data_IF_793128525736
#
_entry.id   IF_793128525736
#
_cell.length_a   1.000
_cell.length_b   1.000
_cell.length_c   1.000
_cell.angle_alpha   90.00
_cell.angle_beta   90.00
_cell.angle_gamma   90.00
#
_symmetry.space_group_name_H-M   'P 1'
#
loop_
_entity.id
_entity.type
_entity.pdbx_description
1 polymer ?
#
# COMPACT_ATOMS: atom_id res chain seq x y z
N UNK A 1 -10.84 -17.18 0.46
CA UNK A 1 -11.59 -16.86 1.78
C UNK A 1 -12.55 -15.68 0.87
N UNK A 2 -13.44 -15.17 2.50
CA UNK A 2 -13.89 -13.69 2.18
C UNK A 2 -13.14 -12.87 2.23
N UNK A 3 -14.03 -11.66 1.18
CA UNK A 3 -13.03 -10.46 1.65
C UNK A 3 -12.79 -9.36 2.67
N UNK A 4 -14.26 -9.81 4.19
CA UNK A 4 -13.50 -9.54 5.76
C UNK A 4 -12.40 -10.80 6.21
N UNK A 5 -12.39 -11.27 5.67
CA UNK A 5 -11.03 -12.83 5.89
C UNK A 5 -10.00 -12.18 5.46
N UNK A 6 -10.22 -11.80 3.68
CA UNK A 6 -8.51 -11.22 3.37
C UNK A 6 -8.41 -9.55 4.21
N UNK A 7 -9.55 -8.86 4.17
CA UNK A 7 -9.25 -7.83 4.96
C UNK A 7 -8.37 -7.69 6.23
N UNK A 8 -8.63 -8.65 6.91
CA UNK A 8 -8.79 -9.07 8.40
C UNK A 8 -6.81 -9.26 8.24
N UNK A 9 -6.28 -10.28 7.94
CA UNK A 9 -5.34 -10.90 7.27
C UNK A 9 -4.36 -9.85 6.98
N UNK A 10 -4.43 -8.89 5.95
CA UNK A 10 -3.68 -7.96 5.56
C UNK A 10 -3.22 -6.61 6.63
N UNK A 11 -4.81 -6.46 7.00
CA UNK A 11 -4.66 -4.99 8.09
C UNK A 11 -3.64 -5.77 9.32
N UNK A 12 -3.86 -6.95 9.95
CA UNK A 12 -3.46 -7.61 11.35
C UNK A 12 -2.34 -8.11 11.20
N UNK A 13 -1.34 -8.66 9.58
CA UNK A 13 -0.71 -9.49 9.69
C UNK A 13 0.77 -8.88 8.57
N UNK A 14 -0.04 -8.19 7.97
CA UNK A 14 0.58 -7.43 7.09
C UNK A 14 1.66 -6.52 7.46
N UNK A 15 2.92 -6.49 7.11
CA UNK A 15 4.22 -5.41 7.90
C UNK A 15 4.13 -4.50 6.91
N UNK A 16 4.05 -3.91 7.67
CA UNK A 16 4.22 -2.20 6.58
C UNK A 16 5.72 -1.52 6.57
N UNK A 17 6.00 -1.16 5.82
CA UNK A 17 7.05 -0.20 5.19
C UNK A 17 7.06 1.39 5.77
N UNK A 18 5.31 1.56 5.89
CA UNK A 18 5.17 3.03 6.04
C UNK A 18 5.04 3.60 7.60
N UNK A 19 5.70 4.59 7.85
CA UNK A 19 5.51 4.69 9.63
C UNK A 19 4.48 5.20 10.17
N UNK A 20 4.58 5.16 11.70
CA UNK A 20 3.80 5.26 12.69
C UNK A 20 2.98 6.47 12.58
N UNK A 21 3.79 7.72 12.44
CA UNK A 21 3.15 8.64 12.55
C UNK A 21 2.56 9.32 10.85
N UNK A 22 1.74 10.09 11.13
CA UNK A 22 1.13 10.08 9.73
C UNK A 22 1.71 11.23 9.10
N UNK A 23 2.13 12.05 9.70
CA UNK A 23 2.95 13.18 9.52
C UNK A 23 4.51 12.95 8.62
N UNK A 24 5.60 12.42 9.82
CA UNK A 24 6.40 11.18 9.08
C UNK A 24 6.69 10.64 7.70
N UNK A 25 5.30 10.25 7.98
CA UNK A 25 5.06 9.25 6.51
C UNK A 25 4.90 10.16 5.58
N UNK A 26 4.19 11.22 5.46
CA UNK A 26 4.31 12.35 4.72
C UNK A 26 5.68 12.80 4.28
N UNK A 27 6.20 12.97 5.10
CA UNK A 27 7.43 14.00 5.39
C UNK A 27 8.75 13.20 4.98
N UNK A 28 9.11 11.73 4.97
CA UNK A 28 9.65 10.49 4.69
C UNK A 28 9.11 9.64 3.26
N UNK A 29 7.95 8.96 2.94
CA UNK A 29 7.79 8.08 2.34
C UNK A 29 7.57 6.85 3.01
N UNK A 30 7.38 6.03 2.94
CA UNK A 30 7.18 4.81 2.94
C UNK A 30 8.15 3.34 2.71
N UNK A 31 9.51 2.89 3.01
CA UNK A 31 10.18 1.83 2.80
C UNK A 31 9.95 0.87 2.08
N UNK A 32 9.47 0.88 0.55
CA UNK A 32 9.02 -0.35 -0.10
C UNK A 32 9.57 -1.93 -0.37
N UNK A 33 11.07 -1.44 0.29
CA UNK A 33 11.73 -3.00 0.00
C UNK A 33 11.31 -3.68 1.43
N UNK A 34 10.63 -3.08 2.31
CA UNK A 34 10.06 -4.19 3.84
C UNK A 34 8.71 -3.84 3.68
N UNK A 35 7.66 -3.29 2.33
CA UNK A 35 6.24 -3.36 2.67
C UNK A 35 5.92 -4.51 2.27
N UNK A 36 5.22 -5.31 2.75
CA UNK A 36 4.44 -6.81 2.39
C UNK A 36 3.24 -6.21 1.60
N UNK A 37 2.42 -5.27 1.48
CA UNK A 37 1.09 -5.00 1.07
C UNK A 37 1.76 -4.36 -0.08
N UNK A 38 2.50 -3.68 -0.46
CA UNK A 38 2.60 -3.00 -1.35
C UNK A 38 3.68 -4.13 -2.72
N UNK A 39 4.70 -5.00 -2.11
CA UNK A 39 5.18 -6.45 -2.37
C UNK A 39 4.02 -7.13 -3.25
N UNK A 40 3.16 -7.29 -2.37
CA UNK A 40 1.99 -8.00 -3.11
C UNK A 40 1.33 -7.67 -4.03
N UNK A 41 0.89 -6.27 -3.97
CA UNK A 41 0.63 -5.66 -5.35
C UNK A 41 1.54 -5.67 -6.38
N UNK A 42 2.81 -5.67 -6.47
CA UNK A 42 3.47 -6.12 -7.09
C UNK A 42 3.12 -7.61 -8.00
N UNK A 43 3.03 -8.24 -7.47
CA UNK A 43 2.46 -9.60 -7.83
C UNK A 43 1.14 -9.90 -8.29
N UNK A 44 0.13 -9.25 -7.78
CA UNK A 44 -1.01 -9.35 -8.37
C UNK A 44 -2.02 -8.35 -9.01
N UNK A 45 -1.66 -6.99 -9.10
CA UNK A 45 -1.83 -6.11 -9.80
C UNK A 45 -1.17 -6.11 -11.20
N UNK A 46 -2.39 -6.36 -11.97
CA UNK A 46 -1.82 -6.40 -12.97
C UNK A 46 -1.67 -5.09 -14.19
N UNK A 47 -2.16 -3.55 -13.52
CA UNK A 47 -1.67 -2.39 -14.27
C UNK A 47 -0.41 -1.79 -13.57
N UNK A 48 0.25 -2.02 -14.36
CA UNK A 48 1.55 -1.29 -14.53
C UNK A 48 1.64 0.03 -14.05
N UNK A 49 0.69 0.85 -14.40
CA UNK A 49 0.64 2.03 -14.50
C UNK A 49 0.51 2.59 -13.24
N UNK A 50 -0.85 1.79 -13.03
CA UNK A 50 -1.31 2.04 -11.24
C UNK A 50 -0.78 1.33 -10.18
N UNK A 51 0.47 0.27 -10.49
CA UNK A 51 1.59 0.09 -9.72
C UNK A 51 2.47 0.92 -9.39
N UNK A 52 3.04 1.84 -10.60
CA UNK A 52 3.68 3.09 -10.34
C UNK A 52 3.09 3.95 -9.66
N UNK A 53 2.16 4.15 -9.87
CA UNK A 53 1.16 5.26 -9.32
C UNK A 53 1.31 4.99 -7.43
N UNK A 54 1.02 4.15 -7.22
CA UNK A 54 1.31 3.64 -5.47
C UNK A 54 2.78 3.74 -5.37
N UNK A 55 3.47 3.07 -6.04
CA UNK A 55 4.68 3.28 -5.65
C UNK A 55 5.37 4.34 -5.40
N UNK A 56 5.15 5.48 -6.71
CA UNK A 56 5.16 7.24 -5.75
C UNK A 56 4.58 8.13 -4.63
N UNK A 57 3.35 7.64 -5.13
CA UNK A 57 2.57 8.25 -3.50
C UNK A 57 2.77 8.37 -2.73
N UNK A 58 3.09 6.37 -2.34
CA UNK A 58 3.49 5.59 -1.15
C UNK A 58 4.99 5.80 -0.54
N UNK A 59 5.58 5.83 -1.73
CA UNK A 59 7.31 5.37 -1.01
C UNK A 59 7.75 6.93 -1.16
N UNK A 60 7.44 7.65 -2.44
CA UNK A 60 8.34 9.24 -2.26
C UNK A 60 7.62 10.08 -1.73
N UNK A 61 6.92 10.29 -0.29
CA UNK A 61 6.45 10.97 0.15
C UNK A 61 6.93 12.60 -0.20
N UNK A 62 8.40 13.13 0.37
CA UNK A 62 8.46 14.25 0.26
C UNK A 62 8.64 14.82 -0.96
N UNK A 63 8.59 14.35 -1.95
CA UNK A 63 8.43 14.70 -3.63
C UNK A 63 6.97 15.23 -4.12
N UNK A 64 6.31 14.81 -3.73
CA UNK A 64 4.98 15.16 -3.69
C UNK A 64 3.75 16.08 -2.87
N UNK A 65 2.64 16.54 -3.85
CA UNK A 65 1.75 17.51 -2.98
C UNK A 65 1.30 16.53 -1.98
N UNK A 66 0.53 17.40 -0.84
CA UNK A 66 -0.05 16.49 -0.11
C UNK A 66 -1.44 15.69 -0.18
N UNK A 67 -1.72 16.00 -1.30
CA UNK A 67 -3.17 15.27 -1.50
C UNK A 67 -3.07 14.18 -2.49
N UNK A 68 -1.50 14.33 -2.84
CA UNK A 68 -1.46 12.98 -3.18
C UNK A 68 -0.52 11.60 -3.01
N UNK A 69 -0.43 11.97 -1.77
CA UNK A 69 0.52 11.35 -0.59
C UNK A 69 -0.34 10.49 0.04
N UNK A 70 -0.18 8.85 -0.28
CA UNK A 70 -0.67 7.44 -0.24
C UNK A 70 -0.37 7.11 0.96
N UNK A 71 -1.05 6.93 2.22
CA UNK A 71 -0.83 6.32 3.41
C UNK A 71 -0.98 4.29 3.45
N UNK A 72 -0.16 4.21 3.78
CA UNK A 72 -0.64 2.44 4.56
C UNK A 72 -1.93 1.79 4.64
N UNK A 73 -3.02 2.84 5.12
CA UNK A 73 -4.40 2.08 4.84
C UNK A 73 -5.11 2.29 3.42
N UNK A 74 -4.49 3.00 2.54
CA UNK A 74 -4.74 2.86 1.06
C UNK A 74 -4.48 2.07 0.45
N UNK A 75 -3.04 1.43 0.51
CA UNK A 75 -2.35 0.63 -0.10
C UNK A 75 -2.72 -0.99 0.49
N UNK A 76 -3.16 -0.82 1.15
CA UNK A 76 -3.77 -2.08 2.46
C UNK A 76 -5.37 -2.38 1.34
N UNK A 77 -5.94 -1.73 1.30
CA UNK A 77 -7.40 -1.27 1.15
C UNK A 77 -7.17 -2.14 -0.78
N UNK A 78 -6.13 -1.00 -0.81
CA UNK A 78 -6.30 -1.48 -2.73
C UNK A 78 -5.68 -3.23 -2.74
N UNK A 79 -4.65 -3.43 -1.98
CA UNK A 79 -4.52 -4.99 -1.98
C UNK A 79 -5.77 -5.76 -1.71
N UNK A 80 -6.22 -5.86 -0.43
CA UNK A 80 -7.65 -6.44 -0.55
C UNK A 80 -8.74 -6.38 -1.48
N UNK A 81 -8.70 -5.41 -2.52
CA UNK A 81 -9.42 -5.46 -3.70
C UNK A 81 -8.95 -6.18 -4.31
N UNK A 82 -7.48 -6.03 -4.69
CA UNK A 82 -6.84 -7.03 -5.80
C UNK A 82 -7.31 -8.33 -5.51
N UNK A 83 -6.71 -8.72 -4.53
CA UNK A 83 -6.88 -10.37 -3.84
C UNK A 83 -8.54 -10.64 -3.70
N UNK A 84 -8.92 -10.00 -3.54
CA UNK A 84 -10.76 -10.62 -3.54
C UNK A 84 -10.97 -10.83 -5.12
N UNK A 85 -10.40 -10.28 -6.12
CA UNK A 85 -11.06 -10.46 -7.20
C UNK A 85 -10.13 -11.49 -8.01
N UNK A 86 -9.12 -12.12 -7.27
CA UNK A 86 -8.05 -13.27 -7.26
C UNK A 86 -9.13 -14.52 -7.18
N UNK A 87 -9.86 -14.87 -5.99
CA UNK A 87 -10.22 -15.60 -5.25
C UNK A 87 -11.73 -15.92 -5.32
#
# INVERSE_FOLDING_TARGET
>A
DTAKAIAKKINNNAFSGGKVDKKEHKDLGANLEIDIPFKYLSFFLEDDIELEQIRKEYGEGPKLPEEEKMLTGAVKKRLTHVLTQVV
#
